data_IF_365945260038
#
_entry.id   IF_365945260038
#
_cell.length_a   1.000
_cell.length_b   1.000
_cell.length_c   1.000
_cell.angle_alpha   90.00
_cell.angle_beta   90.00
_cell.angle_gamma   90.00
#
_symmetry.space_group_name_H-M   'P 1'
#
loop_
_entity.id
_entity.type
_entity.pdbx_description
1 polymer ?
#
# COMPACT_ATOMS: atom_id res chain seq x y z
N UNK A 1 -8.08 -16.26 5.33
CA UNK A 1 -7.20 -14.70 5.54
C UNK A 1 -6.60 -15.09 6.76
N UNK A 2 -5.13 -15.08 6.58
CA UNK A 2 -4.18 -14.83 8.39
C UNK A 2 -4.38 -12.99 8.15
N UNK A 3 -4.61 -12.60 9.97
CA UNK A 3 -5.39 -11.65 10.87
C UNK A 3 -3.80 -10.80 11.35
N UNK A 4 -3.18 -10.43 11.25
CA UNK A 4 -2.12 -9.75 11.99
C UNK A 4 -2.74 -7.93 12.66
N UNK A 5 -2.03 -7.95 13.86
CA UNK A 5 -2.32 -7.38 14.66
C UNK A 5 -1.57 -6.30 14.63
N UNK A 6 -1.46 -5.28 13.96
CA UNK A 6 0.08 -4.10 14.38
C UNK A 6 -0.53 -3.01 15.78
N UNK A 7 0.37 -3.18 16.87
CA UNK A 7 0.10 -2.60 18.18
C UNK A 7 0.42 -1.30 17.56
N UNK A 8 -0.46 -0.32 18.99
CA UNK A 8 -0.46 1.21 18.59
C UNK A 8 1.00 1.73 18.76
N UNK A 9 1.61 2.47 18.18
CA UNK A 9 2.85 2.83 17.74
C UNK A 9 4.05 2.23 16.93
N UNK A 10 3.67 0.86 16.67
CA UNK A 10 4.10 -0.05 16.37
C UNK A 10 4.05 -0.47 14.82
N UNK A 11 5.32 -0.76 13.93
CA UNK A 11 5.43 -0.86 12.91
C UNK A 11 5.75 -2.64 12.68
N UNK A 12 5.33 -3.38 11.13
CA UNK A 12 5.55 -4.57 10.96
C UNK A 12 5.81 -4.60 9.18
N UNK A 13 6.33 -5.32 8.71
CA UNK A 13 6.41 -5.88 7.64
C UNK A 13 5.90 -7.07 7.42
N UNK A 14 5.09 -7.23 6.14
CA UNK A 14 3.96 -8.30 5.94
C UNK A 14 4.47 -8.42 3.86
N UNK A 15 5.19 -9.84 3.76
CA UNK A 15 5.61 -10.04 2.45
C UNK A 15 4.27 -10.94 2.15
N UNK A 16 4.07 -10.12 0.61
CA UNK A 16 2.70 -10.12 0.05
C UNK A 16 2.91 -10.56 -1.17
N UNK A 17 2.57 -12.11 -1.76
CA UNK A 17 2.85 -12.65 -2.91
C UNK A 17 2.27 -12.32 -4.22
N UNK A 18 2.88 -11.94 -5.29
CA UNK A 18 2.16 -11.60 -6.40
C UNK A 18 0.37 -11.90 -6.64
N UNK A 19 0.14 -10.72 -7.11
CA UNK A 19 -1.61 -11.32 -7.27
C UNK A 19 -2.28 -12.21 -5.71
N UNK A 20 -1.95 -11.52 -4.85
CA UNK A 20 -2.36 -11.54 -3.46
C UNK A 20 -2.75 -10.51 -3.22
N UNK A 21 -4.35 -10.85 -2.53
CA UNK A 21 -4.88 -9.53 -1.62
C UNK A 21 -4.57 -9.20 -0.21
N UNK A 22 -4.24 -7.64 -0.03
CA UNK A 22 -4.41 -7.57 1.77
C UNK A 22 -5.24 -6.57 1.65
N UNK A 23 -5.85 -6.54 3.14
CA UNK A 23 -6.99 -5.06 3.74
C UNK A 23 -6.54 -4.65 4.87
N UNK A 24 -6.09 -3.20 4.72
CA UNK A 24 -5.38 -2.69 6.10
C UNK A 24 -6.96 -1.77 6.80
N UNK A 25 -7.08 -2.49 8.02
CA UNK A 25 -8.63 -2.18 8.74
C UNK A 25 -8.02 -1.51 9.65
N UNK A 26 -8.70 -0.18 10.45
CA UNK A 26 -8.83 0.19 11.53
C UNK A 26 -9.81 -0.14 12.51
N UNK A 27 -9.77 -1.06 13.49
CA UNK A 27 -10.41 -1.84 14.33
C UNK A 27 -11.34 -0.76 15.84
N UNK A 28 -10.88 0.00 15.95
CA UNK A 28 -11.44 0.84 16.71
C UNK A 28 -10.73 2.17 16.46
N UNK A 29 -11.42 3.05 16.93
CA UNK A 29 -10.96 4.74 16.56
C UNK A 29 -10.65 4.89 15.58
N UNK A 30 -10.10 6.08 15.78
CA UNK A 30 -9.91 6.92 14.15
C UNK A 30 -8.04 6.99 13.71
N UNK A 31 -7.44 5.88 13.60
CA UNK A 31 -6.11 5.52 13.76
C UNK A 31 -5.74 5.38 12.32
N UNK A 32 -4.85 6.70 11.91
CA UNK A 32 -4.00 6.66 10.56
C UNK A 32 -2.87 5.77 10.67
N UNK A 33 -2.92 5.29 9.65
CA UNK A 33 -1.91 4.32 9.05
C UNK A 33 -0.51 4.73 8.61
N UNK A 34 0.44 4.33 8.83
CA UNK A 34 1.34 5.27 7.34
C UNK A 34 1.59 3.96 6.75
N UNK A 35 1.71 3.76 5.45
CA UNK A 35 1.62 2.66 4.23
C UNK A 35 2.97 2.90 3.55
N UNK A 36 3.54 2.13 3.47
CA UNK A 36 5.19 1.63 2.55
C UNK A 36 4.69 0.11 2.19
N UNK A 37 5.40 0.05 0.46
CA UNK A 37 5.71 -0.76 -0.18
C UNK A 37 6.77 -0.90 -0.67
N UNK A 38 7.64 -2.03 -0.66
CA UNK A 38 9.02 -2.55 -1.18
C UNK A 38 8.54 -3.56 -2.09
N UNK A 39 9.27 -4.02 -3.49
CA UNK A 39 9.66 -5.06 -4.02
C UNK A 39 10.56 -5.93 -3.17
N UNK A 40 10.21 -7.15 -2.71
CA UNK A 40 9.86 -8.17 -2.06
C UNK A 40 11.90 -9.21 -1.97
N UNK A 41 11.92 -8.80 -2.99
CA UNK A 41 13.04 -9.03 -3.77
C UNK A 41 14.67 -7.92 -3.26
N UNK A 42 14.09 -6.64 -3.37
CA UNK A 42 15.18 -5.60 -3.18
C UNK A 42 14.21 -4.13 -2.77
N UNK A 43 14.58 -3.73 -1.73
CA UNK A 43 14.23 -2.15 -0.88
C UNK A 43 14.62 -0.93 -1.90
N UNK A 44 15.41 -1.34 -3.21
CA UNK A 44 15.99 -0.16 -4.07
C UNK A 44 14.80 0.06 -4.65
N UNK A 45 13.54 -0.77 -5.01
CA UNK A 45 12.34 -0.31 -5.58
C UNK A 45 11.13 0.05 -4.46
N UNK A 46 10.68 1.28 -4.28
CA UNK A 46 9.84 1.33 -2.99
C UNK A 46 8.66 2.25 -4.12
N UNK A 47 7.44 1.69 -3.42
CA UNK A 47 6.14 2.65 -3.68
C UNK A 47 6.57 4.72 -3.53
N UNK A 48 6.02 5.03 -5.01
CA UNK A 48 6.32 6.30 -4.84
C UNK A 48 4.97 7.01 -4.66
N UNK A 49 4.56 7.41 -3.86
CA UNK A 49 3.44 8.41 -4.03
C UNK A 49 3.77 9.56 -5.06
N UNK A 50 4.58 9.98 -4.86
CA UNK A 50 4.96 11.19 -6.18
C UNK A 50 4.83 10.77 -7.77
N UNK A 51 5.28 9.85 -7.84
CA UNK A 51 4.91 9.65 -9.37
C UNK A 51 3.62 8.99 -9.35
N UNK A 52 2.69 8.12 -8.18
CA UNK A 52 1.56 7.89 -8.59
C UNK A 52 0.61 8.94 -8.32
N UNK A 53 0.62 10.16 -7.78
CA UNK A 53 -0.18 11.18 -7.68
C UNK A 53 -0.28 11.68 -9.29
N UNK A 54 0.92 11.97 -10.09
CA UNK A 54 0.83 12.49 -11.13
C UNK A 54 0.26 11.76 -12.39
N UNK A 55 0.37 10.30 -12.11
CA UNK A 55 0.39 9.19 -13.08
C UNK A 55 -1.59 9.39 -13.17
N UNK A 56 -2.13 9.38 -12.05
CA UNK A 56 -3.38 9.06 -11.99
C UNK A 56 -4.24 10.60 -11.89
N UNK A 57 -3.33 11.65 -11.62
CA UNK A 57 -3.85 12.96 -11.57
C UNK A 57 -4.58 13.18 -10.38
N UNK A 58 -4.36 12.44 -9.37
CA UNK A 58 -4.84 12.45 -7.83
C UNK A 58 -4.37 12.40 -6.94
N UNK A 59 -4.04 13.28 -5.55
CA UNK A 59 -3.81 12.84 -4.55
C UNK A 59 -4.09 11.92 -3.46
N UNK A 60 -5.19 11.80 -3.77
CA UNK A 60 -6.37 10.68 -3.27
C UNK A 60 -6.33 9.19 -3.98
N UNK A 61 -5.89 8.11 -3.69
CA UNK A 61 -5.86 7.11 -4.28
C UNK A 61 -7.77 7.09 -4.47
N UNK A 62 -7.74 6.37 -5.89
CA UNK A 62 -9.38 5.18 -6.38
C UNK A 62 -9.15 4.38 -6.59
N UNK A 63 -10.53 3.85 -6.51
CA UNK A 63 -10.95 2.24 -6.81
C UNK A 63 -10.43 2.36 -8.30
N UNK A 64 -9.65 1.44 -8.64
CA UNK A 64 -9.29 0.20 -9.77
C UNK A 64 -8.07 1.39 -10.23
N UNK A 65 -7.45 2.65 -9.04
CA UNK A 65 -6.06 2.91 -9.41
C UNK A 65 -4.66 2.23 -9.20
N UNK A 66 -3.56 2.48 -10.20
CA UNK A 66 -2.16 1.57 -9.51
C UNK A 66 -1.33 2.60 -8.62
N UNK A 67 -1.09 2.18 -8.07
CA UNK A 67 0.11 2.38 -7.37
C UNK A 67 1.55 1.68 -7.46
N UNK A 68 2.35 3.16 -7.83
CA UNK A 68 3.43 2.60 -8.69
C UNK A 68 4.67 2.85 -7.76
N UNK A 69 5.59 2.34 -8.42
CA UNK A 69 6.84 2.77 -8.11
C UNK A 69 8.04 3.60 -8.52
N UNK A 70 9.40 3.51 -7.48
CA UNK A 70 9.85 4.60 -8.43
C UNK A 70 10.29 4.88 -9.84
N UNK A 71 10.06 3.28 -10.07
CA UNK A 71 10.17 2.66 -11.28
C UNK A 71 9.20 3.48 -12.31
N UNK A 72 8.13 3.80 -11.78
CA UNK A 72 7.17 3.98 -12.79
C UNK A 72 6.07 2.76 -13.14
N UNK A 73 6.79 1.52 -12.36
CA UNK A 73 6.00 0.14 -12.79
C UNK A 73 5.09 -0.09 -11.30
N UNK A 74 3.51 -0.73 -12.39
CA UNK A 74 2.80 -1.11 -11.08
C UNK A 74 3.39 -1.93 -10.31
N UNK A 75 2.73 -1.48 -9.01
CA UNK A 75 3.45 -2.70 -7.23
C UNK A 75 1.89 -2.71 -6.72
N UNK A 76 0.72 -2.18 -7.02
CA UNK A 76 -0.47 -2.55 -6.17
C UNK A 76 -1.53 -1.74 -7.06
N UNK A 77 -2.28 -2.22 -6.91
CA UNK A 77 -4.05 -1.36 -7.33
C UNK A 77 -4.85 -1.82 -6.39
N UNK A 78 -5.62 -0.62 -6.10
CA UNK A 78 -5.81 0.46 -4.86
C UNK A 78 -7.37 -0.19 -5.37
N UNK A 79 -7.63 -1.50 -5.06
CA UNK A 79 -9.08 -1.99 -5.32
C UNK A 79 -10.33 -1.71 -4.72
N UNK A 80 -10.57 -1.27 -3.33
CA UNK A 80 -11.76 -0.95 -3.08
C UNK A 80 -11.41 -0.11 -1.46
N UNK A 81 -12.04 1.32 -1.66
CA UNK A 81 -12.36 1.85 0.06
C UNK A 81 -13.66 1.78 0.60
N UNK A 82 -13.48 1.22 1.27
CA UNK A 82 -14.72 0.71 2.58
C UNK A 82 -15.01 1.45 3.86
#
# INVERSE_FOLDING_TARGET
MEKTVIPASDGRAIRVPKGALFRITTPKGAQAADFFAYNAETVSEWLSPMHTWVLNRSIKPREGQPLISRFRRPMLTFTEDG
#
